data_IF_465718891968
#
_entry.id   IF_465718891968
#
_cell.length_a   1.000
_cell.length_b   1.000
_cell.length_c   1.000
_cell.angle_alpha   90.00
_cell.angle_beta   90.00
_cell.angle_gamma   90.00
#
_symmetry.space_group_name_H-M   'P 1'
#
loop_
_entity.id
_entity.type
_entity.pdbx_description
1 polymer ?
#
# COMPACT_ATOMS: atom_id res chain seq x y z
N UNK A 1 12.51 -6.59 -8.34
CA UNK A 1 13.63 -5.95 -8.70
C UNK A 1 12.60 -3.85 -8.90
N UNK A 2 11.69 -3.78 -9.54
CA UNK A 2 10.96 -2.47 -9.64
C UNK A 2 10.76 -2.05 -8.35
N UNK A 3 9.83 -3.06 -7.66
CA UNK A 3 9.08 -2.69 -6.16
C UNK A 3 10.35 -2.26 -5.37
N UNK A 4 11.30 -3.13 -5.27
CA UNK A 4 13.06 -2.70 -4.49
C UNK A 4 13.28 -1.40 -4.31
N UNK A 5 13.69 -1.11 -5.85
CA UNK A 5 13.77 0.33 -6.58
C UNK A 5 12.69 2.05 -5.71
N UNK A 6 11.61 1.30 -5.91
CA UNK A 6 10.66 2.56 -5.64
C UNK A 6 11.16 2.91 -4.25
N UNK A 7 10.69 2.03 -3.30
CA UNK A 7 11.16 2.09 -1.76
C UNK A 7 12.54 2.55 -1.21
N UNK A 8 13.90 1.86 -2.22
CA UNK A 8 14.85 2.17 -1.66
C UNK A 8 15.70 3.54 -1.50
N UNK A 9 15.61 4.32 -2.72
CA UNK A 9 16.16 5.82 -2.55
C UNK A 9 15.20 6.87 -1.48
N UNK A 10 14.02 6.71 -1.05
CA UNK A 10 13.48 7.29 -0.47
C UNK A 10 13.29 7.12 0.95
N UNK A 11 13.43 5.87 1.25
CA UNK A 11 14.03 5.49 2.49
C UNK A 11 15.46 5.96 2.65
N UNK A 12 16.47 5.95 1.82
CA UNK A 12 17.98 5.73 2.09
C UNK A 12 17.71 7.47 1.70
N UNK A 13 17.08 8.72 1.72
CA UNK A 13 16.96 10.06 1.88
C UNK A 13 16.43 10.48 3.37
N UNK A 14 15.02 9.34 3.74
CA UNK A 14 14.38 10.04 5.25
C UNK A 14 15.68 9.54 5.91
N UNK A 15 17.23 8.79 5.86
CA UNK A 15 17.86 8.06 6.39
C UNK A 15 18.78 8.92 6.47
N UNK A 16 19.66 9.32 5.64
CA UNK A 16 20.55 10.24 5.18
C UNK A 16 20.00 11.76 5.88
N UNK A 17 19.23 12.51 5.50
CA UNK A 17 18.51 13.77 6.22
C UNK A 17 18.42 13.65 7.60
N UNK A 18 18.16 12.31 8.25
CA UNK A 18 18.60 12.22 9.63
C UNK A 18 19.39 12.18 10.05
N UNK A 19 20.22 11.27 9.79
CA UNK A 19 21.58 11.27 10.07
C UNK A 19 22.65 12.57 9.94
N UNK A 20 22.29 13.19 8.95
CA UNK A 20 23.43 14.10 8.90
C UNK A 20 22.82 15.46 9.29
N UNK A 21 21.50 15.62 9.06
CA UNK A 21 21.08 17.13 10.15
C UNK A 21 20.73 16.87 11.31
N UNK A 22 20.12 15.60 11.85
CA UNK A 22 19.58 15.04 13.56
C UNK A 22 18.24 15.67 13.43
N UNK A 23 17.58 16.52 12.71
CA UNK A 23 16.01 16.97 12.60
C UNK A 23 15.24 16.21 12.40
N UNK A 24 14.41 15.81 13.41
CA UNK A 24 13.18 15.11 13.54
C UNK A 24 11.72 15.74 12.50
N UNK A 25 12.09 17.06 12.52
CA UNK A 25 11.51 17.83 11.71
C UNK A 25 11.58 17.73 10.31
N UNK A 26 12.87 17.62 9.62
CA UNK A 26 13.26 17.88 8.43
C UNK A 26 12.83 15.87 7.68
N UNK A 27 13.12 15.36 8.53
CA UNK A 27 13.10 13.82 8.04
C UNK A 27 11.39 13.48 7.79
N UNK A 28 10.57 14.46 9.20
CA UNK A 28 9.23 14.30 9.41
C UNK A 28 8.31 14.57 7.82
N UNK A 29 9.23 16.04 7.60
CA UNK A 29 8.48 16.59 6.41
C UNK A 29 9.08 16.07 5.29
N UNK A 30 9.84 15.17 5.09
CA UNK A 30 10.25 14.10 3.76
C UNK A 30 9.31 13.32 3.75
N UNK A 31 9.31 12.85 4.99
CA UNK A 31 8.66 11.21 4.23
C UNK A 31 6.53 11.58 4.56
N UNK A 32 6.19 12.77 5.17
CA UNK A 32 4.84 13.31 5.56
C UNK A 32 4.72 13.51 3.68
N UNK A 33 5.64 14.77 3.38
CA UNK A 33 5.41 14.98 1.93
C UNK A 33 5.43 13.78 0.88
N UNK A 34 6.51 12.40 0.98
CA UNK A 34 6.24 11.40 0.00
C UNK A 34 4.61 11.16 -0.22
N UNK A 35 4.26 10.81 1.12
CA UNK A 35 2.98 10.25 1.29
C UNK A 35 1.71 10.60 0.54
N UNK A 36 2.11 12.32 1.36
CA UNK A 36 1.10 13.30 0.73
C UNK A 36 0.87 13.55 -0.88
N UNK A 37 1.86 13.35 -1.17
CA UNK A 37 2.08 13.31 -2.90
C UNK A 37 1.58 12.30 -3.70
N UNK A 38 2.28 11.24 -3.30
CA UNK A 38 1.22 9.75 -3.46
C UNK A 38 -0.07 9.87 -3.22
N UNK A 39 -0.90 10.27 -2.44
CA UNK A 39 -2.30 10.49 -2.13
C UNK A 39 -2.58 11.42 -3.40
N UNK A 40 -2.08 12.92 -3.24
CA UNK A 40 -2.55 13.48 -4.26
C UNK A 40 -2.48 13.49 -5.84
N UNK A 41 -1.51 12.72 -6.44
CA UNK A 41 -1.13 12.28 -7.65
C UNK A 41 -2.25 10.61 -8.08
N UNK A 42 -2.35 9.95 -6.68
CA UNK A 42 -2.81 8.40 -7.18
C UNK A 42 -4.04 8.63 -7.92
N UNK A 43 -4.85 9.87 -7.71
CA UNK A 43 -6.07 9.72 -8.79
C UNK A 43 -5.60 10.13 -9.92
N UNK A 44 -4.67 11.18 -10.52
CA UNK A 44 -4.18 11.28 -11.94
C UNK A 44 -3.53 10.45 -12.22
N UNK A 45 -2.59 9.32 -11.38
CA UNK A 45 -1.94 8.27 -12.31
C UNK A 45 -3.04 7.12 -12.66
N UNK A 46 -4.06 7.15 -11.91
CA UNK A 46 -5.26 6.48 -12.15
C UNK A 46 -6.37 6.61 -13.72
N UNK A 47 -6.27 7.82 -13.48
CA UNK A 47 -6.71 8.22 -14.93
C UNK A 47 -5.97 8.18 -16.06
N UNK A 48 -4.71 8.14 -16.02
CA UNK A 48 -3.06 7.80 -17.08
C UNK A 48 -3.42 6.00 -17.47
N UNK A 49 -3.48 5.39 -16.34
CA UNK A 49 -3.59 3.76 -16.35
C UNK A 49 -4.77 3.67 -17.16
N UNK A 50 -5.97 4.27 -17.24
CA UNK A 50 -6.96 3.74 -17.51
C UNK A 50 -6.90 3.92 -19.11
N UNK A 51 -6.48 4.98 -19.35
CA UNK A 51 -6.35 5.90 -20.54
C UNK A 51 -5.33 5.21 -21.49
N UNK A 52 -3.78 4.60 -20.97
CA UNK A 52 -2.71 4.37 -21.89
C UNK A 52 -2.78 2.85 -21.78
N UNK A 53 -2.76 2.17 -22.58
CA UNK A 53 -1.37 0.88 -22.71
C UNK A 53 -0.79 0.75 -21.27
N UNK A 54 -1.25 0.14 -20.36
CA UNK A 54 -0.49 -0.22 -18.97
C UNK A 54 1.02 -0.72 -18.98
N UNK A 55 1.52 -1.28 -19.96
CA UNK A 55 2.85 -1.65 -20.60
C UNK A 55 3.59 -0.52 -20.29
N UNK A 56 2.73 0.44 -21.52
CA UNK A 56 3.53 2.14 -21.51
C UNK A 56 3.66 3.23 -20.66
N UNK A 57 2.30 2.94 -19.31
CA UNK A 57 2.17 3.49 -18.25
C UNK A 57 3.17 3.26 -17.64
N UNK A 58 3.58 1.95 -17.46
CA UNK A 58 4.56 1.26 -16.58
C UNK A 58 6.39 1.98 -16.99
N UNK A 59 6.11 1.89 -18.60
CA UNK A 59 7.61 2.30 -18.92
C UNK A 59 8.04 3.75 -19.09
N UNK A 60 6.63 4.32 -19.06
CA UNK A 60 6.83 6.30 -18.99
C UNK A 60 7.00 6.25 -17.33
N UNK A 61 6.69 5.49 -16.56
CA UNK A 61 6.96 6.03 -15.01
C UNK A 61 8.69 5.48 -14.72
N UNK A 62 8.64 4.02 -15.20
CA UNK A 62 10.53 4.17 -14.51
C UNK A 62 11.10 4.85 -15.64
N UNK A 63 11.03 5.76 -16.82
CA UNK A 63 11.68 6.14 -17.30
C UNK A 63 11.98 7.60 -16.65
N UNK A 64 10.55 8.47 -16.23
CA UNK A 64 10.42 9.50 -15.57
C UNK A 64 11.04 9.49 -13.98
N UNK A 65 11.10 8.12 -13.67
CA UNK A 65 11.86 8.22 -12.32
C UNK A 65 13.48 8.09 -12.51
N UNK A 66 13.86 7.60 -13.65
CA UNK A 66 15.53 7.21 -13.75
C UNK A 66 15.67 8.98 -14.28
N UNK A 67 14.99 9.43 -14.76
CA UNK A 67 15.59 11.15 -15.53
C UNK A 67 15.87 11.38 -13.79
N UNK A 68 14.44 11.72 -13.34
CA UNK A 68 14.66 12.21 -11.98
C UNK A 68 15.94 11.93 -10.92
N UNK A 69 16.30 10.60 -10.97
CA UNK A 69 17.27 9.97 -9.69
C UNK A 69 18.36 10.60 -10.74
N UNK A 70 18.68 10.18 -12.32
CA UNK A 70 20.12 10.65 -12.87
C UNK A 70 20.10 12.38 -12.40
N UNK A 71 19.23 13.18 -12.38
CA UNK A 71 18.92 15.17 -11.96
C UNK A 71 19.61 14.91 -10.53
N UNK A 72 19.31 14.07 -10.02
CA UNK A 72 19.31 14.53 -8.40
C UNK A 72 20.85 13.89 -8.34
N UNK A 73 21.29 13.01 -9.43
CA UNK A 73 22.52 12.17 -9.11
C UNK A 73 23.85 13.43 -9.83
N UNK A 74 23.38 14.28 -10.55
CA UNK A 74 24.13 15.51 -11.02
C UNK A 74 24.44 16.33 -9.94
N UNK A 75 22.72 16.90 -9.77
CA UNK A 75 22.90 17.69 -8.66
C UNK A 75 23.70 17.21 -7.16
N UNK A 76 23.84 16.29 -7.07
CA UNK A 76 24.78 15.85 -5.90
C UNK A 76 26.10 16.00 -6.28
N UNK A 77 26.76 15.65 -7.71
CA UNK A 77 28.01 15.74 -8.08
C UNK A 77 28.69 17.38 -8.39
N UNK A 78 27.61 18.30 -8.53
CA UNK A 78 27.90 19.78 -9.04
C UNK A 78 27.99 20.54 -7.73
N UNK A 79 26.89 20.16 -6.66
CA UNK A 79 26.66 21.10 -5.33
C UNK A 79 27.66 20.11 -4.43
N UNK A 80 28.28 21.10 -3.37
CA UNK A 80 28.79 20.42 -2.16
C UNK A 80 27.67 19.87 -0.80
N UNK A 81 28.00 18.77 -0.19
CA UNK A 81 26.91 17.83 0.09
C UNK A 81 26.51 19.19 1.87
N UNK A 82 27.63 19.64 2.30
CA UNK A 82 26.65 20.78 2.91
C UNK A 82 25.54 21.45 2.41
N UNK A 83 25.90 22.22 1.49
CA UNK A 83 24.75 22.95 0.75
C UNK A 83 22.80 21.92 0.25
N UNK A 84 23.35 20.55 0.31
CA UNK A 84 22.18 19.77 0.46
C UNK A 84 21.66 19.41 1.34
N UNK A 85 22.21 19.68 2.62
CA UNK A 85 21.83 19.37 3.82
C UNK A 85 21.69 20.75 3.83
N UNK A 86 21.44 22.19 3.64
CA UNK A 86 21.01 22.82 4.52
C UNK A 86 19.44 23.18 4.33
N UNK A 87 18.89 23.38 5.63
CA UNK A 87 17.48 23.13 5.69
C UNK A 87 16.67 24.48 5.27
N UNK A 88 17.92 25.44 5.56
CA UNK A 88 17.43 26.96 5.11
C UNK A 88 17.13 26.89 3.47
N UNK A 89 18.65 26.29 3.00
CA UNK A 89 18.58 26.77 1.87
C UNK A 89 17.85 26.15 0.37
N UNK A 90 17.75 26.62 -0.81
CA UNK A 90 16.84 26.26 -1.92
C UNK A 90 17.38 25.05 -2.07
N UNK A 91 18.70 24.60 -2.30
CA UNK A 91 19.47 23.19 -3.02
C UNK A 91 18.52 22.01 -2.03
N UNK A 92 18.54 22.19 -1.13
CA UNK A 92 18.06 20.64 0.16
C UNK A 92 16.49 20.52 -0.41
N UNK A 93 15.65 21.36 -0.77
CA UNK A 93 14.29 21.23 -1.23
C UNK A 93 14.24 20.83 -2.89
N UNK A 94 15.22 21.20 -3.19
CA UNK A 94 15.12 21.19 -4.73
C UNK A 94 15.72 19.57 -5.45
N UNK A 95 16.37 19.27 -4.86
CA UNK A 95 17.46 18.00 -4.27
C UNK A 95 16.10 16.74 -3.99
N UNK A 96 15.83 17.05 -2.69
CA UNK A 96 14.86 16.05 -1.83
C UNK A 96 13.58 16.13 -2.67
N UNK A 97 12.95 17.37 -3.19
CA UNK A 97 11.95 17.50 -4.29
C UNK A 97 12.12 16.42 -5.46
N UNK A 98 13.20 16.21 -6.17
CA UNK A 98 13.35 15.82 -7.48
C UNK A 98 13.17 14.18 -6.82
N UNK A 99 14.00 14.10 -5.84
CA UNK A 99 14.34 12.06 -5.54
C UNK A 99 12.40 11.88 -5.17
N UNK A 100 11.86 13.12 -4.31
CA UNK A 100 10.62 12.40 -4.09
C UNK A 100 9.58 12.45 -5.17
N UNK A 101 9.60 13.53 -6.33
CA UNK A 101 8.88 13.34 -7.22
C UNK A 101 9.18 12.32 -8.25
N UNK A 102 10.71 11.82 -8.19
CA UNK A 102 10.81 10.16 -9.11
C UNK A 102 10.29 9.05 -7.82
N UNK A 103 10.10 8.90 -7.01
CA UNK A 103 9.61 7.95 -6.04
C UNK A 103 7.73 7.89 -6.43
N UNK A 104 7.76 9.35 -6.19
CA UNK A 104 5.98 9.24 -6.92
C UNK A 104 5.35 9.14 -7.61
N UNK A 105 5.97 9.29 -9.38
CA UNK A 105 5.54 8.88 -10.43
C UNK A 105 5.75 7.55 -10.29
N UNK A 106 6.72 6.77 -9.72
CA UNK A 106 6.61 5.06 -9.60
C UNK A 106 5.32 4.80 -9.00
N UNK A 107 4.80 5.23 -8.09
CA UNK A 107 3.71 4.56 -7.89
C UNK A 107 2.37 4.94 -8.60
N UNK A 108 2.52 5.07 -10.28
CA UNK A 108 1.76 5.11 -11.33
C UNK A 108 1.80 3.57 -11.97
N UNK A 109 3.07 2.86 -11.33
CA UNK A 109 3.30 1.11 -12.10
C UNK A 109 2.66 0.53 -11.24
N UNK A 110 2.70 0.92 -10.02
CA UNK A 110 1.76 -0.33 -8.72
C UNK A 110 0.50 -0.35 -9.27
N UNK A 111 -0.11 0.74 -9.61
CA UNK A 111 -1.73 1.16 -10.44
C UNK A 111 -1.62 0.10 -11.37
N UNK A 112 -0.98 0.72 -12.34
CA UNK A 112 -0.96 -0.10 -13.64
C UNK A 112 -1.03 -1.90 -13.24
N UNK A 113 -0.19 -2.35 -12.37
CA UNK A 113 0.00 -4.02 -12.09
C UNK A 113 -1.18 -4.09 -11.61
N UNK A 114 -1.72 -3.59 -10.73
CA UNK A 114 -3.14 -4.23 -9.94
C UNK A 114 -4.40 -4.86 -11.46
N UNK A 115 -4.08 -3.45 -12.42
CA UNK A 115 -4.66 -3.24 -13.58
C UNK A 115 -4.47 -4.47 -14.45
N UNK A 116 -3.08 -5.00 -14.55
CA UNK A 116 -2.60 -6.23 -15.10
C UNK A 116 -3.21 -7.63 -14.99
N UNK A 117 -3.05 -7.43 -13.50
CA UNK A 117 -3.42 -8.45 -12.87
C UNK A 117 -4.86 -9.10 -13.78
N UNK A 118 -5.98 -8.48 -13.60
CA UNK A 118 -6.91 -8.39 -14.50
C UNK A 118 -6.92 -8.82 -16.04
N UNK A 119 -5.91 -8.85 -16.83
CA UNK A 119 -5.68 -8.48 -17.81
C UNK A 119 -5.15 -9.80 -18.32
N UNK A 120 -4.46 -10.10 -17.14
CA UNK A 120 -3.45 -11.42 -17.80
C UNK A 120 -4.06 -12.65 -16.66
N UNK A 121 -4.45 -12.91 -15.87
CA UNK A 121 -5.10 -13.70 -14.73
C UNK A 121 -6.37 -14.05 -15.03
N UNK A 122 -6.41 -15.46 -15.08
CA UNK A 122 -8.07 -15.77 -14.94
C UNK A 122 -8.90 -15.23 -13.69
N UNK A 123 -10.24 -14.95 -13.34
CA UNK A 123 -10.77 -14.77 -12.49
C UNK A 123 -10.82 -15.13 -11.38
N UNK A 124 -10.79 -16.75 -11.39
CA UNK A 124 -10.43 -17.73 -10.26
C UNK A 124 -8.80 -17.47 -9.67
N UNK A 125 -7.85 -17.30 -10.54
CA UNK A 125 -6.79 -17.24 -9.63
C UNK A 125 -5.98 -15.59 -9.28
N UNK A 126 -6.84 -14.70 -9.39
CA UNK A 126 -6.63 -13.57 -8.92
C UNK A 126 -6.18 -13.16 -8.05
N UNK A 127 -7.38 -13.92 -6.98
CA UNK A 127 -6.51 -14.17 -5.28
C UNK A 127 -5.34 -14.13 -5.50
N UNK A 128 -5.23 -15.49 -5.95
CA UNK A 128 -3.51 -16.59 -5.62
C UNK A 128 -2.45 -15.11 -6.18
N UNK A 129 -2.55 -14.19 -7.16
CA UNK A 129 -1.70 -13.61 -8.00
C UNK A 129 -1.23 -12.41 -7.02
N UNK A 130 -2.67 -11.51 -6.48
CA UNK A 130 -2.45 -10.70 -5.85
C UNK A 130 -2.10 -10.87 -4.43
N UNK A 131 -2.27 -12.53 -3.67
CA UNK A 131 -1.05 -13.04 -2.40
C UNK A 131 0.52 -12.88 -3.10
N UNK A 132 0.31 -13.58 -4.45
CA UNK A 132 1.78 -13.19 -4.61
C UNK A 132 2.61 -11.86 -4.79
N UNK A 133 1.71 -10.66 -5.81
CA UNK A 133 2.03 -9.79 -5.49
C UNK A 133 2.27 -8.96 -4.24
N UNK A 134 1.74 -9.41 -3.30
CA UNK A 134 2.01 -9.03 -1.61
C UNK A 134 2.80 -9.62 -1.15
N UNK A 135 3.75 -10.85 -1.33
CA UNK A 135 4.69 -11.38 -1.15
C UNK A 135 6.38 -10.92 -1.79
N UNK A 136 5.88 -10.82 -2.80
CA UNK A 136 6.86 -9.81 -3.43
C UNK A 136 7.11 -8.05 -2.98
N UNK A 137 5.80 -7.87 -2.54
CA UNK A 137 5.67 -6.48 -1.51
C UNK A 137 6.36 -6.74 -0.32
N UNK A 138 6.28 -7.73 0.33
CA UNK A 138 6.92 -8.19 1.93
C UNK A 138 8.60 -8.14 1.35
N UNK A 139 9.06 -8.99 0.49
CA UNK A 139 10.27 -9.19 0.09
C UNK A 139 11.26 -7.98 -0.30
N UNK A 140 10.56 -7.08 -1.01
CA UNK A 140 10.89 -5.58 -1.18
C UNK A 140 11.27 -4.49 -0.35
N UNK A 141 9.93 -4.92 0.66
CA UNK A 141 10.01 -3.97 1.75
C UNK A 141 11.19 -4.24 3.29
N UNK A 142 11.17 -5.98 3.04
CA UNK A 142 12.36 -6.45 3.98
C UNK A 142 13.76 -5.79 3.50
N UNK A 143 13.83 -6.29 2.40
CA UNK A 143 15.82 -5.65 1.31
C UNK A 143 15.80 -4.33 1.74
N UNK A 144 14.59 -3.39 1.08
CA UNK A 144 14.93 -2.21 0.85
C UNK A 144 14.70 -1.35 2.67
N UNK A 145 14.00 -1.48 3.55
CA UNK A 145 14.44 -1.01 5.03
C UNK A 145 16.10 -1.78 5.06
N UNK A 146 16.90 -2.77 5.35
CA UNK A 146 17.84 -3.03 5.33
C UNK A 146 18.97 -2.24 4.64
N UNK A 147 18.78 -2.61 3.42
CA UNK A 147 19.65 -1.75 1.91
C UNK A 147 19.52 -0.94 2.57
N UNK A 148 18.86 0.27 2.32
CA UNK A 148 18.99 1.05 2.63
C UNK A 148 19.97 1.78 4.03
N UNK A 149 19.45 1.66 5.15
CA UNK A 149 20.25 1.88 5.92
C UNK A 149 21.47 1.19 6.10
N UNK A 150 21.80 0.08 5.73
CA UNK A 150 23.29 -0.31 5.26
C UNK A 150 23.97 0.89 3.96
N UNK A 151 23.46 1.00 3.11
CA UNK A 151 23.85 1.83 1.78
C UNK A 151 24.40 3.31 2.77
N UNK A 152 23.43 3.73 2.94
CA UNK A 152 23.29 5.17 3.45
C UNK A 152 24.57 5.24 4.93
N UNK A 153 24.57 4.21 5.54
CA UNK A 153 25.68 4.06 6.86
C UNK A 153 27.03 3.92 6.47
N UNK A 154 26.72 2.88 5.58
CA UNK A 154 28.57 2.70 4.82
C UNK A 154 28.90 3.16 3.79
N UNK A 155 28.37 3.88 2.43
CA UNK A 155 28.63 3.97 1.33
C UNK A 155 28.20 5.41 0.92
N UNK A 156 27.62 6.14 2.00
CA UNK A 156 26.57 7.44 1.66
C UNK A 156 25.83 7.63 0.24
N UNK A 157 25.59 8.56 0.57
CA UNK A 157 24.02 8.96 -0.36
C UNK A 157 24.49 8.64 -1.61
N UNK A 158 25.46 9.73 -2.23
CA UNK A 158 26.28 9.53 -3.59
C UNK A 158 25.83 8.16 -4.12
N UNK A 159 26.99 7.73 -3.58
CA UNK A 159 26.55 5.93 -3.85
C UNK A 159 25.49 5.30 -4.06
N UNK A 160 24.55 5.48 -3.17
CA UNK A 160 23.37 5.05 -2.69
C UNK A 160 22.66 5.59 -3.91
N UNK A 161 22.51 7.00 -4.30
CA UNK A 161 21.91 7.32 -5.36
C UNK A 161 22.09 6.63 -6.96
N UNK A 162 23.31 6.05 -6.56
CA UNK A 162 23.86 5.21 -8.26
C UNK A 162 23.41 3.91 -8.20
N UNK A 163 23.78 3.18 -7.05
CA UNK A 163 22.39 2.10 -6.69
C UNK A 163 21.33 2.30 -7.52
N UNK A 164 20.64 3.31 -6.91
CA UNK A 164 19.17 3.41 -6.93
C UNK A 164 19.07 3.72 -8.92
N UNK A 165 19.55 4.28 -9.47
CA UNK A 165 20.03 5.07 -10.48
C UNK A 165 19.88 3.39 -11.18
N UNK A 166 21.09 2.80 -11.53
CA UNK A 166 21.42 1.69 -12.27
C UNK A 166 20.90 0.32 -11.70
N UNK A 167 19.80 0.32 -10.30
CA UNK A 167 18.76 -0.86 -10.43
C UNK A 167 17.17 -0.25 -11.15
N UNK A 168 17.07 1.06 -11.05
CA UNK A 168 15.84 1.61 -11.87
C UNK A 168 16.00 1.27 -13.39
N UNK A 169 17.46 1.67 -13.82
CA UNK A 169 17.76 0.89 -15.29
C UNK A 169 17.76 0.00 -15.57
N UNK A 170 18.13 -1.00 -14.84
CA UNK A 170 17.79 -2.54 -14.97
C UNK A 170 16.34 -2.97 -15.15
N UNK A 171 15.49 -2.21 -14.15
CA UNK A 171 14.55 -2.65 -13.73
C UNK A 171 13.84 -2.47 -15.22
N UNK A 172 14.15 -0.38 -15.69
CA UNK A 172 13.57 -0.49 -17.02
C UNK A 172 14.43 -1.36 -18.32
N UNK A 173 15.09 -1.80 -18.58
CA UNK A 173 15.73 -2.61 -19.51
C UNK A 173 14.56 -3.83 -19.45
N UNK A 174 14.74 -4.62 -18.18
CA UNK A 174 13.84 -5.66 -18.09
C UNK A 174 12.39 -5.24 -18.73
N UNK A 175 12.13 -4.58 -18.35
CA UNK A 175 10.45 -4.18 -18.85
C UNK A 175 10.23 -3.82 -20.07
N UNK A 176 11.12 -2.97 -21.20
CA UNK A 176 11.25 -2.93 -22.48
C UNK A 176 11.46 -4.02 -23.17
N UNK A 177 12.21 -5.27 -22.49
CA UNK A 177 12.03 -6.88 -22.98
C UNK A 177 10.75 -7.40 -22.85
N UNK A 178 10.26 -7.50 -21.64
CA UNK A 178 9.06 -7.96 -21.81
C UNK A 178 7.69 -7.61 -22.64
N UNK A 179 6.98 -8.17 -22.94
CA UNK A 179 5.56 -8.26 -24.07
C UNK A 179 4.39 -8.50 -23.53
N UNK A 180 3.62 -7.66 -23.09
CA UNK A 180 2.24 -7.88 -22.37
C UNK A 180 1.29 -7.82 -23.42
N UNK A 181 0.75 -8.77 -23.35
CA UNK A 181 -0.67 -8.60 -25.02
C UNK A 181 -1.37 -8.01 -23.81
N UNK A 182 -1.65 -6.88 -24.83
CA UNK A 182 -2.69 -5.91 -24.59
C UNK A 182 -2.94 -4.88 -25.67
N UNK A 183 -4.76 -4.89 -25.77
CA UNK A 183 -5.21 -4.20 -27.05
C UNK A 183 -5.07 -2.64 -26.52
N UNK A 184 -5.53 -1.76 -27.50
CA UNK A 184 -5.22 -0.24 -27.33
C UNK A 184 -6.46 -0.26 -26.58
N UNK A 185 -6.26 1.02 -25.51
CA UNK A 185 -7.73 1.28 -24.77
C UNK A 185 -8.53 1.82 -25.67
N UNK A 186 -9.78 1.37 -25.60
CA UNK A 186 -10.96 2.36 -26.47
C UNK A 186 -11.16 3.25 -25.63
N UNK A 187 -11.12 4.57 -27.02
CA UNK A 187 -11.26 6.07 -26.25
C UNK A 187 -12.61 6.17 -25.41
N UNK A 188 -12.52 6.56 -24.20
CA UNK A 188 -13.55 6.32 -23.36
C UNK A 188 -14.11 8.26 -24.14
N UNK A 189 -15.17 8.24 -24.51
CA UNK A 189 -15.89 9.19 -25.09
C UNK A 189 -15.93 10.61 -24.09
N UNK A 190 -15.90 10.26 -23.00
CA UNK A 190 -16.08 11.40 -21.62
C UNK A 190 -14.42 12.07 -21.66
N UNK A 191 -14.92 13.37 -22.04
CA UNK A 191 -13.56 14.23 -21.68
C UNK A 191 -12.13 14.38 -21.60
N UNK A 192 -11.05 14.80 -22.00
CA UNK A 192 -10.22 15.15 -21.99
C UNK A 192 -9.64 15.70 -20.58
N UNK A 193 -10.07 15.46 -19.38
CA UNK A 193 -9.42 15.81 -18.24
C UNK A 193 -8.75 15.40 -17.45
N UNK A 194 -7.70 15.89 -17.11
CA UNK A 194 -6.44 15.49 -16.57
C UNK A 194 -6.56 14.08 -15.38
N UNK A 195 -7.01 15.01 -14.68
CA UNK A 195 -7.87 13.99 -12.80
C UNK A 195 -9.87 13.56 -13.69
N UNK A 196 -9.99 12.39 -13.71
CA UNK A 196 -11.66 12.15 -13.70
C UNK A 196 -11.82 11.97 -12.58
N UNK A 197 -12.01 12.70 -11.46
CA UNK A 197 -12.51 12.29 -10.16
C UNK A 197 -14.07 11.93 -10.41
N UNK A 198 -14.86 12.88 -11.26
CA UNK A 198 -16.03 12.49 -11.72
C UNK A 198 -16.62 11.23 -11.98
N UNK A 199 -15.55 10.59 -13.29
CA UNK A 199 -15.20 8.98 -13.65
C UNK A 199 -15.46 8.25 -12.51
N UNK A 200 -14.40 8.44 -11.93
CA UNK A 200 -13.94 7.83 -10.87
C UNK A 200 -14.84 7.70 -9.50
N UNK A 201 -15.58 8.62 -9.24
CA UNK A 201 -16.63 8.65 -8.28
C UNK A 201 -17.94 7.88 -8.98
N UNK A 202 -18.24 8.05 -10.03
CA UNK A 202 -19.44 7.82 -11.00
C UNK A 202 -18.98 6.14 -11.14
N UNK A 203 -18.30 5.54 -11.47
CA UNK A 203 -17.10 3.94 -11.52
C UNK A 203 -17.38 3.40 -10.40
N UNK A 204 -17.25 4.38 -9.00
CA UNK A 204 -17.38 3.54 -7.38
C UNK A 204 -19.19 3.35 -7.18
N UNK A 205 -19.75 4.58 -7.10
CA UNK A 205 -21.04 4.77 -7.59
C UNK A 205 -21.71 3.66 -8.09
N UNK A 206 -21.35 3.30 -9.64
CA UNK A 206 -21.97 2.04 -10.40
C UNK A 206 -21.72 0.20 -9.89
N UNK A 207 -21.24 0.24 -8.71
CA UNK A 207 -20.63 -1.18 -7.88
C UNK A 207 -21.12 -0.34 -6.51
N UNK A 208 -22.50 -1.40 -5.75
CA UNK A 208 -23.22 -1.07 -4.63
C UNK A 208 -21.92 -1.58 -3.88
N UNK A 209 -21.73 -0.90 -2.75
CA UNK A 209 -21.25 -1.52 -1.73
C UNK A 209 -19.75 -1.08 -1.97
N UNK A 210 -18.85 -0.64 -3.07
CA UNK A 210 -17.58 -0.58 -3.44
C UNK A 210 -17.14 0.52 -2.82
N UNK A 211 -17.85 1.80 -2.81
CA UNK A 211 -17.44 2.93 -2.16
C UNK A 211 -17.42 2.96 -0.11
N UNK A 212 -18.26 1.58 0.39
CA UNK A 212 -17.93 1.70 1.54
C UNK A 212 -16.95 0.08 1.90
N UNK A 213 -16.51 -0.19 1.32
CA UNK A 213 -15.07 -0.67 0.87
C UNK A 213 -14.00 0.00 1.08
N UNK A 214 -13.78 0.77 -0.01
CA UNK A 214 -12.73 1.57 -0.07
C UNK A 214 -13.09 2.55 1.56
N UNK A 215 -14.38 2.90 2.12
CA UNK A 215 -14.05 3.68 3.36
C UNK A 215 -13.64 2.90 4.32
N UNK A 216 -14.25 1.35 4.37
CA UNK A 216 -13.57 0.46 5.03
C UNK A 216 -12.17 0.43 5.47
N UNK A 217 -11.70 0.10 4.15
CA UNK A 217 -10.20 0.35 3.85
C UNK A 217 -9.26 1.11 4.24
N UNK A 218 -9.80 2.35 4.09
CA UNK A 218 -9.23 3.68 4.79
C UNK A 218 -9.47 3.51 5.94
N UNK A 219 -10.18 3.50 6.66
CA UNK A 219 -10.08 3.33 8.03
C UNK A 219 -9.13 2.67 8.66
N UNK A 220 -9.59 1.42 8.24
CA UNK A 220 -7.98 -0.06 7.91
C UNK A 220 -7.28 0.96 8.51
N UNK A 221 -6.61 1.34 7.29
CA UNK A 221 -5.14 1.83 7.24
C UNK A 221 -5.08 3.06 8.04
N UNK A 222 -6.12 3.88 8.32
CA UNK A 222 -6.32 4.60 9.80
C UNK A 222 -5.73 4.14 11.21
N UNK A 223 -6.25 3.10 11.23
CA UNK A 223 -5.97 2.31 12.36
C UNK A 223 -4.65 1.55 12.43
N UNK A 224 -3.82 1.09 10.92
CA UNK A 224 -2.37 0.70 11.09
C UNK A 224 -2.01 1.41 10.84
N UNK A 225 -1.79 3.06 10.79
CA UNK A 225 -0.71 3.91 11.13
C UNK A 225 -0.91 4.51 12.55
N UNK A 226 -1.79 4.12 13.59
CA UNK A 226 -1.38 3.82 14.92
C UNK A 226 -0.24 3.03 15.49
N UNK A 227 -0.27 1.65 14.67
CA UNK A 227 0.79 0.13 15.01
C UNK A 227 2.04 1.37 14.25
N UNK A 228 2.25 1.39 12.69
CA UNK A 228 3.03 2.16 12.65
C UNK A 228 3.77 2.97 13.09
N UNK A 229 2.82 4.28 13.96
CA UNK A 229 3.82 5.04 14.37
C UNK A 229 4.18 4.65 15.68
N UNK A 230 3.45 4.00 16.09
CA UNK A 230 3.51 3.89 18.21
C UNK A 230 4.80 1.81 17.94
N UNK A 231 4.63 1.41 17.09
CA UNK A 231 5.37 0.26 17.12
C UNK A 231 7.46 0.55 17.46
N UNK A 232 7.81 1.42 16.97
CA UNK A 232 9.13 1.69 17.32
C UNK A 232 9.45 1.96 18.79
N UNK A 233 8.49 3.09 18.75
CA UNK A 233 8.55 3.51 20.41
C UNK A 233 8.27 2.27 21.48
N UNK A 234 7.56 1.86 21.39
CA UNK A 234 6.91 0.34 22.23
C UNK A 234 8.36 -0.64 22.11
N UNK A 235 8.43 -0.73 21.15
CA UNK A 235 9.31 -1.65 20.44
C UNK A 235 11.06 -1.25 21.51
N UNK A 236 11.08 -0.47 21.43
CA UNK A 236 12.36 0.31 22.20
C UNK A 236 12.22 0.23 23.59
N UNK A 237 11.20 0.41 24.31
CA UNK A 237 11.42 0.59 25.43
C UNK A 237 11.19 -1.48 25.98
N UNK A 238 10.92 -2.24 25.35
CA UNK A 238 11.32 -3.88 25.53
C UNK A 238 12.39 -4.45 25.24
N UNK A 239 13.69 -3.66 23.80
CA UNK A 239 14.64 -4.20 23.48
C UNK A 239 15.57 -2.89 23.29
N UNK A 240 16.89 -3.26 23.36
CA UNK A 240 17.93 -2.22 22.89
C UNK A 240 17.71 -2.05 21.40
N UNK A 241 17.89 -0.71 20.86
CA UNK A 241 18.04 -0.64 19.77
C UNK A 241 18.40 -1.87 18.66
N UNK A 242 19.35 -2.14 18.80
CA UNK A 242 19.99 -3.06 17.73
C UNK A 242 18.98 -4.72 17.75
N UNK A 243 18.82 -5.08 18.81
CA UNK A 243 17.75 -6.07 18.82
C UNK A 243 16.80 -5.96 18.27
N UNK A 244 16.00 -4.78 18.98
CA UNK A 244 14.59 -4.07 18.32
C UNK A 244 15.08 -3.96 16.51
N UNK A 245 16.13 -3.50 16.18
CA UNK A 245 15.89 -4.14 14.74
C UNK A 245 15.96 -5.23 13.89
N UNK A 246 16.73 -6.29 14.68
CA UNK A 246 16.33 -7.61 14.62
C UNK A 246 14.86 -8.24 14.27
N UNK A 247 14.64 -7.84 15.83
CA UNK A 247 12.81 -8.28 16.15
C UNK A 247 12.26 -7.84 14.72
N UNK A 248 12.25 -6.54 14.35
CA UNK A 248 11.67 -5.86 13.31
C UNK A 248 11.63 -6.69 11.99
N UNK A 249 12.50 -7.28 11.81
CA UNK A 249 13.41 -7.64 10.87
C UNK A 249 12.86 -8.92 10.44
N UNK A 250 12.64 -9.48 11.52
CA UNK A 250 12.02 -11.14 11.67
C UNK A 250 11.05 -10.85 11.30
N UNK A 251 9.93 -9.86 12.20
CA UNK A 251 8.65 -9.67 11.96
C UNK A 251 8.05 -9.26 10.69
N UNK A 252 8.94 -8.92 10.06
CA UNK A 252 8.65 -8.24 8.83
C UNK A 252 8.19 -9.45 7.31
N UNK A 253 8.96 -10.59 7.65
CA UNK A 253 9.04 -11.77 7.06
C UNK A 253 7.24 -12.60 7.43
N UNK A 254 6.65 -12.06 8.08
CA UNK A 254 5.31 -12.03 8.24
C UNK A 254 4.65 -11.78 6.85
N UNK A 255 4.95 -10.51 6.67
CA UNK A 255 4.39 -10.01 4.88
C UNK A 255 4.69 -11.38 3.88
N UNK A 256 6.19 -11.55 3.84
CA UNK A 256 6.06 -12.76 3.22
C UNK A 256 5.68 -13.75 3.19
N UNK A 257 5.51 -14.49 4.32
CA UNK A 257 4.71 -15.67 4.80
C UNK A 257 3.38 -15.73 4.28
N UNK A 258 2.32 -14.84 4.75
CA UNK A 258 0.88 -14.12 4.63
C UNK A 258 0.87 -14.00 2.47
N UNK A 259 1.59 -13.50 2.28
CA UNK A 259 1.26 -13.03 0.89
C UNK A 259 1.53 -14.70 0.53
N UNK A 260 3.07 -15.33 0.44
CA UNK A 260 2.68 -16.83 0.07
C UNK A 260 1.74 -18.05 0.35
N UNK A 261 0.91 -17.48 1.67
CA UNK A 261 -0.12 -18.46 2.05
C UNK A 261 -1.24 -17.90 1.07
N UNK A 262 -1.54 -16.92 0.75
CA UNK A 262 -2.77 -16.31 -0.25
C UNK A 262 -2.51 -17.33 -1.23
N UNK A 263 -1.06 -17.06 -1.80
CA UNK A 263 -0.78 -16.96 -3.37
C UNK A 263 -0.90 -18.85 -3.49
N UNK A 264 -0.92 -19.45 -2.73
CA UNK A 264 -0.90 -21.05 -2.51
C UNK A 264 -2.81 -21.22 -1.94
N UNK A 265 -2.91 -20.67 -1.34
CA UNK A 265 -4.75 -21.27 -0.86
C UNK A 265 -5.45 -20.12 -1.91
N UNK A 266 -5.51 -19.09 -2.02
CA UNK A 266 -6.69 -18.06 -1.96
C UNK A 266 -7.09 -17.95 -1.39
N UNK A 267 -8.26 -16.52 -1.94
CA UNK A 267 -9.20 -16.38 -0.54
C UNK A 267 -10.33 -16.69 0.09
N UNK A 268 -10.46 -17.82 -0.78
CA UNK A 268 -11.97 -18.72 -0.24
C UNK A 268 -13.14 -17.90 -1.45
N UNK A 269 -14.39 -18.61 -1.32
CA UNK A 269 -15.04 -17.60 -2.34
C UNK A 269 -16.06 -16.71 -2.20
N UNK A 270 -15.68 -16.18 -1.05
CA UNK A 270 -16.01 -14.74 -0.42
C UNK A 270 -14.92 -14.25 0.22
N UNK A 271 -13.93 -13.31 -1.03
CA UNK A 271 -12.83 -12.48 -0.63
C UNK A 271 -13.25 -11.66 0.40
N UNK A 272 -14.39 -10.87 0.57
CA UNK A 272 -14.79 -9.70 1.45
C UNK A 272 -15.05 -10.47 2.43
N UNK A 273 -15.74 -11.45 2.71
CA UNK A 273 -16.07 -12.15 4.16
C UNK A 273 -14.49 -12.36 4.60
N UNK A 274 -13.87 -13.03 3.62
CA UNK A 274 -12.60 -13.41 4.84
C UNK A 274 -11.53 -11.90 4.89
N UNK A 275 -11.48 -11.04 4.56
CA UNK A 275 -10.84 -9.87 4.34
C UNK A 275 -11.62 -9.16 5.29
N UNK A 276 -12.60 -9.11 6.02
CA UNK A 276 -13.35 -9.08 7.07
C UNK A 276 -13.32 -9.50 8.32
N UNK A 277 -12.98 -10.93 8.23
CA UNK A 277 -12.70 -11.80 9.39
C UNK A 277 -11.25 -11.57 9.60
N UNK A 278 -10.30 -11.26 8.84
CA UNK A 278 -8.89 -10.97 9.22
C UNK A 278 -7.94 -9.59 10.03
N UNK A 279 -9.40 -8.64 9.21
CA UNK A 279 -9.36 -7.72 9.91
C UNK A 279 -9.96 -7.46 11.63
N UNK A 280 -11.04 -8.54 11.87
CA UNK A 280 -11.27 -8.62 13.08
C UNK A 280 -10.17 -9.71 13.70
N UNK A 281 -9.47 -10.49 13.08
CA UNK A 281 -8.29 -10.82 13.73
C UNK A 281 -6.72 -9.97 14.18
N UNK A 282 -7.06 -9.00 12.95
CA UNK A 282 -5.77 -8.21 13.46
C UNK A 282 -5.99 -7.24 14.49
N UNK A 283 -7.08 -6.70 14.26
CA UNK A 283 -7.55 -6.02 15.69
C UNK A 283 -7.60 -6.94 17.12
N UNK A 284 -7.92 -8.23 17.04
CA UNK A 284 -7.74 -9.02 18.24
C UNK A 284 -5.91 -8.93 18.48
N UNK A 285 -5.53 -9.41 17.74
CA UNK A 285 -3.86 -9.50 17.72
C UNK A 285 -3.34 -7.90 18.48
N UNK A 286 -4.13 -6.84 17.57
CA UNK A 286 -3.72 -5.65 17.99
C UNK A 286 -4.10 -4.91 19.40
N UNK A 287 -5.03 -5.52 20.12
CA UNK A 287 -5.21 -5.04 21.40
C UNK A 287 -4.62 -6.39 22.67
N UNK A 288 -4.19 -7.34 21.54
CA UNK A 288 -3.71 -8.47 22.79
C UNK A 288 -1.88 -8.48 22.92
N UNK A 289 -1.04 -8.05 21.80
CA UNK A 289 0.09 -8.25 21.98
C UNK A 289 1.06 -7.03 22.74
N UNK A 290 0.35 -6.57 22.87
CA UNK A 290 0.87 -5.62 24.73
C UNK A 290 0.49 -5.78 25.52
N UNK A 291 -0.88 -6.60 25.81
CA UNK A 291 -1.78 -6.21 27.52
C UNK A 291 -0.08 -6.83 27.97
N UNK A 292 0.54 -7.59 28.06
CA UNK A 292 1.51 -7.33 29.04
C UNK A 292 2.76 -6.90 28.30
N UNK A 293 3.68 -6.31 29.08
CA UNK A 293 5.07 -6.04 29.38
C UNK A 293 6.26 -7.43 28.95
N UNK A 294 5.99 -8.27 28.03
CA UNK A 294 6.41 -9.56 27.56
C UNK A 294 7.22 -9.37 26.13
N UNK A 295 8.12 -9.60 25.55
CA UNK A 295 8.80 -9.55 24.60
C UNK A 295 8.50 -10.56 23.58
N UNK A 296 8.47 -11.56 23.93
CA UNK A 296 8.10 -12.41 22.99
C UNK A 296 6.26 -12.26 22.21
N UNK A 297 5.64 -11.77 23.46
CA UNK A 297 4.28 -11.65 23.12
C UNK A 297 3.93 -10.52 21.88
N UNK A 298 4.96 -9.73 22.05
CA UNK A 298 4.77 -8.42 21.40
C UNK A 298 5.39 -9.00 19.93
N UNK A 299 6.67 -9.45 20.27
CA UNK A 299 7.49 -10.19 18.84
C UNK A 299 6.44 -10.90 18.18
N UNK A 300 5.97 -11.66 18.27
CA UNK A 300 4.84 -13.16 17.72
C UNK A 300 3.47 -12.24 17.42
N UNK A 301 2.89 -11.14 18.15
CA UNK A 301 1.88 -10.36 17.94
C UNK A 301 1.92 -9.32 16.85
N UNK A 302 3.26 -9.14 16.66
CA UNK A 302 3.74 -8.50 15.57
C UNK A 302 4.22 -8.92 14.20
N UNK A 303 4.10 -10.11 14.35
CA UNK A 303 4.98 -11.24 13.16
C UNK A 303 3.17 -11.72 12.53
N UNK A 304 2.59 -12.19 13.73
CA UNK A 304 1.43 -12.38 13.04
C UNK A 304 0.34 -11.51 12.43
N UNK A 305 0.42 -9.98 13.18
CA UNK A 305 -0.25 -8.79 12.72
C UNK A 305 -0.03 -8.70 11.10
N UNK A 306 1.77 -8.31 10.65
CA UNK A 306 1.96 -8.37 10.03
C UNK A 306 1.86 -9.68 8.78
N UNK A 307 1.69 -10.85 9.01
CA UNK A 307 1.53 -11.73 7.83
C UNK A 307 -0.45 -11.45 7.58
N UNK A 308 -1.02 -11.23 8.26
CA UNK A 308 -2.71 -10.53 8.05
C UNK A 308 -2.64 -9.84 6.66
N UNK A 309 -2.23 -9.32 6.87
CA UNK A 309 -1.83 -7.46 5.88
C UNK A 309 -1.66 -7.77 4.17
N UNK A 310 -1.05 -8.49 3.91
CA UNK A 310 -1.24 -9.40 2.57
C UNK A 310 -2.63 -9.25 2.19
N UNK A 311 -3.18 -9.84 2.99
CA UNK A 311 -4.03 -10.80 2.51
C UNK A 311 -5.75 -9.86 2.66
N UNK A 312 -5.32 -8.93 3.66
CA UNK A 312 -6.42 -7.81 3.76
C UNK A 312 -6.27 -7.62 2.06
N UNK A 313 -4.89 -7.19 1.82
CA UNK A 313 -5.00 -5.89 0.86
C UNK A 313 -5.59 -6.64 -0.65
N UNK A 314 -4.65 -8.08 -0.53
CA UNK A 314 -5.47 -9.09 -1.79
C UNK A 314 -6.43 -9.35 -1.68
N UNK A 315 -6.98 -8.90 -1.06
CA UNK A 315 -8.84 -9.26 -1.10
C UNK A 315 -9.94 -8.45 -1.58
N UNK A 316 -9.08 -7.00 -1.14
CA UNK A 316 -9.66 -5.88 -1.88
C UNK A 316 -9.35 -5.53 -3.38
N UNK A 317 -8.14 -5.83 -3.24
CA UNK A 317 -7.65 -5.78 -4.88
C UNK A 317 -8.51 -6.93 -5.80
N UNK A 318 -8.51 -7.94 -5.14
CA UNK A 318 -9.24 -9.05 -6.04
C UNK A 318 -11.11 -8.86 -6.26
N UNK A 319 -11.78 -7.79 -5.26
CA UNK A 319 -12.74 -7.49 -5.04
C UNK A 319 -13.03 -6.54 -5.96
N UNK A 320 -12.23 -5.80 -6.35
CA UNK A 320 -12.57 -4.45 -7.43
C UNK A 320 -12.09 -4.80 -8.64
N UNK A 321 -11.15 -5.93 -8.99
CA UNK A 321 -10.82 -6.36 -10.02
C UNK A 321 -11.96 -7.18 -10.55
N UNK A 322 -12.97 -7.59 -9.94
CA UNK A 322 -14.06 -8.06 -10.05
C UNK A 322 -15.00 -7.15 -10.57
N UNK A 323 -15.49 -6.19 -9.73
CA UNK A 323 -16.78 -5.80 -9.87
C UNK A 323 -16.75 -4.20 -10.51
N UNK A 324 -15.40 -3.95 -11.24
CA UNK A 324 -15.62 -2.86 -11.58
C UNK A 324 -14.77 -3.29 -12.73
N UNK A 325 -15.38 -2.62 -14.39
CA UNK A 325 -14.93 -3.00 -15.64
C UNK A 325 -13.42 -2.47 -15.96
N UNK A 326 -12.60 -3.29 -16.68
CA UNK A 326 -10.96 -3.27 -16.77
C UNK A 326 -11.09 -1.95 -17.31
N UNK A 327 -11.54 -0.93 -18.09
CA UNK A 327 -11.61 0.87 -18.39
C UNK A 327 -11.37 1.23 -17.54
N UNK A 328 -11.84 0.93 -16.01
CA UNK A 328 -12.50 1.76 -15.16
C UNK A 328 -11.31 1.52 -13.90
N UNK A 329 -10.83 0.78 -13.66
CA UNK A 329 -10.26 0.03 -12.68
C UNK A 329 -9.13 0.88 -12.32
N UNK A 330 -8.11 1.43 -13.02
CA UNK A 330 -7.29 2.19 -12.55
C UNK A 330 -7.42 3.72 -12.01
N UNK A 331 -9.02 4.11 -12.34
CA UNK A 331 -9.45 5.27 -11.66
C UNK A 331 -9.82 4.95 -10.62
N UNK A 332 -10.49 3.61 -10.20
CA UNK A 332 -10.89 3.14 -8.59
C UNK A 332 -10.12 2.81 -7.75
N UNK A 333 -8.76 2.49 -8.52
CA UNK A 333 -7.38 1.79 -7.63
C UNK A 333 -6.82 3.21 -7.49
N UNK A 334 -6.39 4.35 -8.64
CA UNK A 334 -6.32 5.49 -7.90
C UNK A 334 -7.39 6.29 -6.82
N UNK A 335 -8.14 6.35 -7.04
CA UNK A 335 -9.39 6.72 -6.19
C UNK A 335 -8.93 6.28 -4.65
N UNK A 336 -8.97 4.85 -4.35
CA UNK A 336 -9.29 3.93 -3.16
C UNK A 336 -7.46 4.64 -2.48
N UNK A 337 -6.18 4.17 -3.55
CA UNK A 337 -5.13 4.77 -3.40
C UNK A 337 -4.77 6.24 -2.14
N UNK A 338 -5.77 7.21 -3.07
CA UNK A 338 -5.48 8.50 -2.55
C UNK A 338 -6.11 8.52 -1.26
N UNK A 339 -7.63 7.89 -1.30
CA UNK A 339 -7.93 7.79 0.44
C UNK A 339 -7.28 6.67 1.27
N UNK A 340 -6.78 6.04 1.08
CA UNK A 340 -5.71 4.93 2.10
C UNK A 340 -4.23 5.68 2.35
N UNK A 341 -3.90 6.32 1.18
CA UNK A 341 -2.23 6.69 1.73
C UNK A 341 -2.37 8.47 2.42
N UNK A 342 -3.50 8.67 2.40
CA UNK A 342 -3.75 10.24 3.42
C UNK A 342 -4.39 9.63 4.86
N UNK A 343 -5.00 8.17 4.61
CA UNK A 343 -5.00 8.10 6.40
C UNK A 343 -4.03 7.59 7.05
N UNK A 344 -2.73 7.11 6.56
CA UNK A 344 -2.04 6.76 7.34
C UNK A 344 -0.64 8.73 8.01
N UNK A 345 -0.55 9.32 7.89
CA UNK A 345 0.09 10.70 7.58
C UNK A 345 -1.00 11.35 9.01
N UNK A 346 -2.18 10.94 8.62
CA UNK A 346 -3.51 11.66 9.28
C UNK A 346 -3.08 11.02 10.99
N UNK A 347 -3.17 9.98 10.69
CA UNK A 347 -3.12 8.81 12.13
C UNK A 347 -1.60 9.01 13.15
N UNK A 348 -0.44 9.56 12.19
CA UNK A 348 0.64 10.21 12.69
C UNK A 348 0.95 10.97 13.34
N UNK A 349 0.38 12.12 12.84
CA UNK A 349 0.14 13.55 13.15
C UNK A 349 -0.82 13.84 14.43
N UNK A 350 -1.94 12.52 14.26
CA UNK A 350 -2.32 13.22 15.59
C UNK A 350 -2.41 11.96 16.77
N UNK A 351 -2.05 10.86 16.70
CA UNK A 351 -1.77 9.96 17.67
C UNK A 351 -0.61 9.80 18.55
N UNK A 352 0.37 10.70 17.74
CA UNK A 352 1.85 10.66 18.62
C UNK A 352 1.54 11.63 19.63
N UNK A 353 1.19 12.99 19.35
CA UNK A 353 0.73 14.00 20.60
C UNK A 353 -0.35 13.53 21.47
N UNK A 354 -0.96 12.75 21.10
CA UNK A 354 -2.05 12.16 22.05
C UNK A 354 -2.01 11.40 22.78
N UNK A 355 -0.75 10.56 22.35
CA UNK A 355 -0.34 9.54 23.20
C UNK A 355 0.77 10.32 24.16
N UNK A 356 1.43 11.12 23.89
CA UNK A 356 2.90 11.55 24.54
C UNK A 356 2.27 12.50 25.65
N UNK A 357 1.04 13.30 25.40
CA UNK A 357 1.02 14.68 25.79
C UNK A 357 -0.40 14.33 26.23
N UNK A 358 -1.14 13.19 26.65
CA UNK A 358 -2.42 12.67 27.15
C UNK A 358 -2.39 11.40 27.95
N UNK A 359 -2.42 10.45 26.99
CA UNK A 359 -2.55 8.79 27.75
C UNK A 359 -1.11 8.70 28.32
N UNK A 360 0.36 8.56 27.99
CA UNK A 360 1.54 8.58 28.72
C UNK A 360 0.90 9.06 29.93
N UNK A 361 0.96 10.40 30.24
CA UNK A 361 0.75 11.12 31.59
C UNK A 361 -0.11 10.53 32.38
N UNK A 362 -1.49 10.10 31.85
CA UNK A 362 -2.68 9.41 32.23
C UNK A 362 -2.48 8.24 33.14
N UNK A 363 -1.47 7.71 32.13
CA UNK A 363 -1.41 6.18 32.74
C UNK A 363 0.26 5.80 33.99
N UNK A 364 0.82 7.41 33.91
CA UNK A 364 1.66 7.66 35.15
C UNK A 364 0.66 7.84 36.44
N UNK A 365 -0.84 8.36 36.63
CA UNK A 365 -1.06 8.72 37.81
C UNK A 365 -1.99 7.33 38.15
N UNK A 366 -2.22 7.50 39.77
CA UNK A 366 -2.96 6.17 40.58
C UNK A 366 -3.77 5.80 39.47
N UNK A 367 -5.13 7.34 39.51
CA UNK A 367 -6.48 7.09 37.87
C UNK A 367 -6.14 5.80 37.46
N UNK A 368 -5.02 6.47 36.85
CA UNK A 368 -4.39 5.49 35.08
C UNK A 368 -4.24 4.12 35.39
N UNK A 369 -3.54 3.86 36.65
CA UNK A 369 -3.38 2.73 37.10
C UNK A 369 -4.26 1.99 37.70
N UNK A 370 -4.82 2.40 38.36
CA UNK A 370 -6.47 1.88 39.22
C UNK A 370 -7.17 1.07 37.97
N UNK A 371 -7.49 2.18 37.03
CA UNK A 371 -8.22 1.68 35.38
C UNK A 371 -7.50 0.41 34.44
N UNK A 372 -6.45 0.41 34.39
CA UNK A 372 -5.92 -0.37 33.18
C UNK A 372 -4.93 -1.02 33.55
N UNK A 373 -4.15 -0.72 34.75
CA UNK A 373 -3.00 -1.91 35.58
C UNK A 373 -3.25 -2.84 35.87
N UNK A 374 -4.79 -3.35 36.32
CA UNK A 374 -4.78 -4.86 36.47
C UNK A 374 -4.84 -5.46 35.11
N UNK A 375 -5.35 -4.85 34.27
CA UNK A 375 -5.06 -5.27 32.50
C UNK A 375 -3.70 -5.27 31.60
N UNK A 376 -2.78 -4.26 32.64
CA UNK A 376 -2.07 -4.07 31.57
C UNK A 376 -0.69 -4.07 32.04
N UNK A 377 -1.09 -4.10 33.67
CA UNK A 377 0.59 -4.04 34.58
C UNK A 377 0.87 -2.94 34.40
N UNK A 378 2.08 -2.52 35.36
CA UNK A 378 2.70 -1.66 35.98
C UNK A 378 4.10 -1.26 35.26
N UNK A 379 4.58 -0.02 34.45
CA UNK A 379 5.72 -0.59 33.12
C UNK A 379 5.68 1.02 32.35
N UNK A 380 6.20 1.91 32.16
CA UNK A 380 6.96 2.86 31.44
C UNK A 380 6.61 2.90 29.75
N UNK A 381 5.80 1.69 29.64
CA UNK A 381 5.19 1.17 27.81
C UNK A 381 3.97 1.51 28.09
N UNK A 382 3.45 1.60 29.53
CA UNK A 382 1.36 1.26 29.76
C UNK A 382 1.03 2.04 28.32
N UNK A 383 1.39 3.41 28.86
CA UNK A 383 0.24 4.44 27.43
C UNK A 383 0.77 4.15 26.39
N UNK A 384 1.46 3.35 25.79
CA UNK A 384 1.20 3.15 24.79
C UNK A 384 0.64 1.68 24.33
N UNK A 385 0.58 0.86 25.32
CA UNK A 385 -0.17 -0.20 25.25
C UNK A 385 -1.93 0.36 25.41
N UNK A 386 -2.12 1.30 25.99
CA UNK A 386 -3.58 1.82 25.64
C UNK A 386 -3.80 1.69 24.54
N UNK A 387 -2.79 2.58 23.96
CA UNK A 387 -3.33 3.40 22.83
C UNK A 387 -3.14 1.83 22.07
N UNK A 388 -2.58 1.20 21.88
CA UNK A 388 -2.96 -0.26 20.63
C UNK A 388 -4.15 -1.01 21.02
N UNK A 389 -4.36 -1.22 22.52
CA UNK A 389 -6.12 -1.92 23.05
C UNK A 389 -6.74 -1.25 22.19
N UNK A 390 -7.29 -0.08 22.78
CA UNK A 390 -8.06 0.60 21.95
C UNK A 390 -8.15 0.68 20.46
N UNK A 391 -7.11 0.81 20.07
CA UNK A 391 -7.08 0.72 18.25
C UNK A 391 -7.25 -0.40 17.91
N UNK A 392 -7.03 -1.84 18.38
CA UNK A 392 -7.42 -2.97 18.51
C UNK A 392 -8.81 -3.18 18.14
N UNK A 393 -9.40 -2.88 19.69
CA UNK A 393 -10.76 -2.86 20.40
C UNK A 393 -11.80 -2.29 18.72
N UNK A 394 -11.44 -0.94 18.28
CA UNK A 394 -11.77 -0.20 17.42
C UNK A 394 -12.11 -1.04 15.95
N UNK A 395 -10.74 -1.21 16.01
CA UNK A 395 -10.35 -2.10 14.81
C UNK A 395 -10.84 -3.37 14.27
N UNK A 396 -11.28 -4.50 15.54
CA UNK A 396 -12.32 -5.38 15.43
C UNK A 396 -13.33 -5.03 15.49
N UNK A 397 -14.08 -3.98 16.52
CA UNK A 397 -15.43 -3.61 16.02
C UNK A 397 -15.93 -3.00 14.69
N UNK A 398 -14.68 -2.03 13.81
CA UNK A 398 -14.81 -1.35 12.24
C UNK A 398 -14.82 -3.25 11.48
N UNK A 399 -14.25 -3.91 11.42
CA UNK A 399 -14.94 -5.54 11.01
C UNK A 399 -16.21 -6.07 11.26
N UNK A 400 -16.16 -6.10 12.50
CA UNK A 400 -17.90 -6.61 13.10
C UNK A 400 -18.86 -5.92 12.57
N UNK A 401 -18.87 -4.66 12.53
CA UNK A 401 -19.83 -3.04 11.90
C UNK A 401 -19.54 -3.12 10.04
N UNK A 402 -18.90 -3.45 9.95
CA UNK A 402 -18.87 -3.90 8.38
C UNK A 402 -19.80 -5.04 8.24
N UNK A 403 -19.67 -6.46 8.59
CA UNK A 403 -20.73 -7.55 8.65
C UNK A 403 -22.10 -7.38 8.56
N UNK A 404 -22.53 -6.63 9.46
CA UNK A 404 -23.81 -6.31 9.93
C UNK A 404 -24.37 -5.10 8.79
N UNK A 405 -23.34 -4.34 7.70
CA UNK A 405 -23.90 -3.70 7.08
C UNK A 405 -25.05 -3.96 5.88
N UNK A 406 -25.87 -3.39 5.17
CA UNK A 406 -26.52 -3.84 3.94
C UNK A 406 -25.34 -3.73 2.84
N UNK A 407 -24.17 -2.82 2.83
CA UNK A 407 -22.88 -2.74 1.88
C UNK A 407 -21.96 -4.00 1.89
N UNK A 408 -22.08 -4.53 2.77
CA UNK A 408 -21.12 -6.01 2.83
C UNK A 408 -22.25 -7.35 2.17
N UNK A 409 -23.48 -6.85 2.79
CA UNK A 409 -24.73 -8.13 1.80
C UNK A 409 -24.67 -7.90 0.41
N UNK A 410 -24.58 -6.66 -0.16
CA UNK A 410 -25.11 -6.34 -1.57
C UNK A 410 -23.58 -6.89 -2.50
N UNK A 411 -22.25 -6.47 -1.72
CA UNK A 411 -21.23 -6.40 -2.87
C UNK A 411 -21.04 -7.87 -2.78
N UNK A 412 -21.20 -8.72 -1.15
CA UNK A 412 -20.69 -10.16 -1.60
C UNK A 412 -21.74 -10.75 -2.78
N UNK A 413 -22.72 -10.12 -2.60
CA UNK A 413 -24.38 -10.96 -3.86
C UNK A 413 -24.11 -10.60 -4.74
N UNK A 414 -23.37 -9.14 -5.34
CA UNK A 414 -23.22 -8.96 -6.35
C UNK A 414 -21.81 -9.77 -6.86
N UNK A 415 -20.78 -9.80 -6.11
CA UNK A 415 -19.77 -10.70 -6.16
C UNK A 415 -20.20 -12.30 -6.78
N UNK A 416 -20.71 -13.06 -5.53
CA UNK A 416 -20.86 -14.42 -6.18
C UNK A 416 -21.93 -14.38 -7.26
N UNK A 417 -23.07 -13.32 -7.44
CA UNK A 417 -23.77 -13.40 -8.75
C UNK A 417 -23.35 -13.70 -10.09
N UNK A 418 -22.14 -12.96 -10.38
CA UNK A 418 -21.05 -12.37 -11.72
C UNK A 418 -20.41 -13.69 -11.60
N UNK A 419 -20.32 -14.54 -10.65
CA UNK A 419 -19.69 -15.65 -11.12
C UNK A 419 -20.80 -16.92 -11.66
N UNK A 420 -21.70 -16.41 -11.78
CA UNK A 420 -22.87 -17.34 -12.19
C UNK A 420 -23.37 -17.12 -13.47
N UNK A 421 -23.40 -15.89 -13.78
CA UNK A 421 -23.70 -15.02 -15.22
C UNK A 421 -22.39 -14.93 -16.15
N UNK A 422 -21.43 -16.14 -16.65
CA UNK A 422 -21.09 -16.38 -17.55
C UNK A 422 -22.21 -16.82 -18.57
N UNK A 423 -22.67 -16.03 -19.56
CA UNK A 423 -23.34 -16.63 -21.15
C UNK A 423 -23.12 -17.62 -21.01
N UNK A 424 -22.80 -18.92 -21.54
CA UNK A 424 -22.55 -19.43 -22.61
C UNK A 424 -22.55 -19.04 -23.40
N UNK A 425 -21.54 -18.42 -24.53
CA UNK A 425 -22.07 -17.91 -25.81
C UNK A 425 -22.50 -18.62 -26.22
N UNK A 426 -23.76 -18.78 -26.94
CA UNK A 426 -24.89 -19.35 -27.81
C UNK A 426 -24.25 -19.35 -28.93
N UNK A 427 -23.12 -20.07 -29.34
CA UNK A 427 -22.44 -20.54 -30.91
C UNK A 427 -24.03 -20.32 -31.45
N UNK A 428 -24.35 -19.04 -32.59
CA UNK A 428 -25.24 -18.89 -33.01
C UNK A 428 -24.15 -19.91 -34.13
N UNK A 429 -24.80 -21.03 -34.73
CA UNK A 429 -24.69 -22.00 -35.56
C UNK A 429 -25.30 -21.18 -37.02
N UNK A 430 -24.69 -20.69 -37.64
CA UNK A 430 -25.68 -20.17 -38.81
C UNK A 430 -26.40 -20.92 -39.57
N UNK A 431 -27.72 -20.29 -39.64
CA UNK A 431 -29.12 -21.09 -40.26
C UNK A 431 -28.44 -21.27 -41.77
N UNK A 432 -28.63 -22.86 -42.19
CA UNK A 432 -27.92 -22.68 -43.57
C UNK A 432 -29.21 -22.03 -44.29
N UNK A 433 -28.39 -21.32 -45.12
CA UNK A 433 -29.24 -20.83 -46.15
C UNK A 433 -30.16 -20.90 -47.25
N UNK A 434 -31.46 -21.21 -46.96
CA UNK A 434 -32.40 -21.70 -47.67
C UNK A 434 -32.17 -21.28 -49.26
N UNK A 435 -31.46 -22.95 -49.92
CA UNK A 435 -31.61 -22.37 -50.73
C UNK A 435 -32.71 -22.15 -52.06
N UNK A 436 -32.66 -21.16 -52.79
CA UNK A 436 -34.04 -20.57 -53.60
C UNK A 436 -34.07 -21.33 -54.95
N UNK A 437 -34.65 -22.03 -54.55
CA UNK A 437 -35.10 -22.95 -56.09
C UNK A 437 -35.65 -22.00 -57.02
N UNK A 438 -35.49 -21.54 -57.98
CA UNK A 438 -35.56 -20.73 -58.99
C UNK A 438 -36.67 -21.75 -60.19
N UNK A 439 -38.01 -21.44 -60.11
CA UNK A 439 -39.04 -21.96 -60.39
C UNK A 439 -39.18 -21.48 -62.38
N UNK A 440 -37.87 -21.88 -63.02
CA UNK A 440 -37.71 -21.59 -64.16
C UNK A 440 -36.23 -22.06 -64.76
N UNK A 441 -36.49 -23.61 -64.80
CA UNK A 441 -35.88 -24.15 -66.06
C UNK A 441 -36.04 -25.61 -66.07
#
# INVERSE_FOLDING_TARGET
IANVTTSFLWFALTFWVYLETRSVLATGIVGGAYMLLVALFAMLFGTIVDRHRKHRVMVLSSVVTLGSFSVAGVLYLLFPESSLLDLGGPWFWLFSGIVLFGAVVENMRNIALSTIVTLLVPEERRANANGLVGTVQGVAFMITSVFSGLAIGFLGMGVTLAIAIVATGVALAHLLVVRIPEAQPEPDGEGRRAVDLRGAITAVRAAPGLFALILFSTFNNLFGGVYMALMDPYGLELFPVELWGVVLGVASTGFIVGGAVIAKTGLGRNPIRTMLLLVVGMGILGALFTIREWWLLYAIGIWMWMALVPAVEAAEQTVIQKVVPFQRQGRVFGFAQAFEAAAAPITAFLIAPIAEFAIIPYMETDDGRATFGWLLGDGDARGIAVVFLVTGLLTMLLGIAAFLTRSYRTLSAQYAGQTMSVPVAEEQVPEPAAEQVDPRR
#
